data_IF_277530660484
#
_entry.id   IF_277530660484
#
_cell.length_a   1.000
_cell.length_b   1.000
_cell.length_c   1.000
_cell.angle_alpha   90.00
_cell.angle_beta   90.00
_cell.angle_gamma   90.00
#
_symmetry.space_group_name_H-M   'P 1'
#
loop_
_entity.id
_entity.type
_entity.pdbx_description
1 polymer ?
#
# COMPACT_ATOMS: atom_id res chain seq x y z
N UNK A 1 -11.36 3.71 16.24
CA UNK A 1 -12.05 4.01 15.72
C UNK A 1 -13.71 3.48 14.87
N UNK A 2 -13.15 2.26 15.18
CA UNK A 2 -14.31 1.27 14.56
C UNK A 2 -15.58 1.09 15.93
N UNK A 3 -16.59 0.96 14.93
CA UNK A 3 -17.92 1.73 15.83
C UNK A 3 -18.46 3.29 16.68
N UNK A 4 -17.06 3.86 16.43
CA UNK A 4 -17.16 5.26 17.03
C UNK A 4 -18.57 6.10 16.01
N UNK A 5 -19.38 7.21 16.39
CA UNK A 5 -20.17 7.89 15.57
C UNK A 5 -19.96 8.20 14.87
N UNK A 6 -18.73 8.80 14.59
CA UNK A 6 -18.18 9.62 13.53
C UNK A 6 -17.53 8.48 11.91
N UNK A 7 -17.69 6.81 12.33
CA UNK A 7 -16.83 6.15 11.72
C UNK A 7 -17.46 6.21 10.03
N UNK A 8 -19.04 6.24 9.96
CA UNK A 8 -20.15 6.19 9.35
C UNK A 8 -19.34 7.73 7.95
N UNK A 9 -19.55 8.49 8.71
CA UNK A 9 -19.19 10.02 8.21
C UNK A 9 -17.70 10.43 7.67
N UNK A 10 -16.45 9.52 8.57
CA UNK A 10 -15.12 9.53 8.15
C UNK A 10 -15.05 8.94 6.67
N UNK A 11 -15.95 7.10 6.56
CA UNK A 11 -15.83 6.91 5.59
C UNK A 11 -17.05 7.26 4.10
N UNK A 12 -17.61 8.23 4.45
CA UNK A 12 -18.32 9.17 3.25
C UNK A 12 -17.47 10.46 3.29
N UNK A 13 -16.48 10.86 3.85
CA UNK A 13 -15.98 11.82 3.51
C UNK A 13 -14.34 11.18 2.82
N UNK A 14 -14.03 10.35 3.24
CA UNK A 14 -12.95 9.38 1.98
C UNK A 14 -13.98 9.42 0.71
N UNK A 15 -14.76 9.07 0.07
CA UNK A 15 -15.74 8.94 -0.92
C UNK A 15 -15.64 10.35 -1.50
N UNK A 16 -15.81 11.57 -0.86
CA UNK A 16 -15.68 12.97 -1.19
C UNK A 16 -14.38 13.52 -1.36
N UNK A 17 -13.54 13.03 -1.01
CA UNK A 17 -11.92 13.28 -0.96
C UNK A 17 -11.51 12.65 -2.34
N UNK A 18 -11.75 11.57 -3.15
CA UNK A 18 -11.14 10.26 -3.55
C UNK A 18 -10.88 11.43 -5.04
N UNK A 19 -11.58 12.03 -5.28
CA UNK A 19 -11.16 12.93 -6.87
C UNK A 19 -10.16 13.86 -6.88
N UNK A 20 -10.17 14.43 -5.67
CA UNK A 20 -8.72 15.13 -5.01
C UNK A 20 -7.73 14.27 -4.54
N UNK A 21 -7.78 12.94 -4.15
CA UNK A 21 -6.73 12.08 -4.10
C UNK A 21 -6.10 11.69 -5.65
N UNK A 22 -6.78 11.73 -6.09
CA UNK A 22 -6.53 10.78 -7.64
C UNK A 22 -5.42 12.28 -8.20
N UNK A 23 -5.96 13.27 -8.30
CA UNK A 23 -4.86 14.47 -8.90
C UNK A 23 -3.61 14.69 -7.92
N UNK A 24 -3.96 14.65 -6.82
CA UNK A 24 -2.93 15.02 -5.92
C UNK A 24 -2.19 13.96 -5.64
N UNK A 25 -2.19 13.00 -5.79
CA UNK A 25 -1.48 11.40 -4.99
C UNK A 25 -0.98 11.17 -6.35
N UNK A 26 0.11 11.52 -7.21
CA UNK A 26 0.29 11.20 -8.45
C UNK A 26 1.79 10.33 -8.12
N UNK A 27 2.51 10.21 -7.02
CA UNK A 27 4.07 9.15 -6.86
C UNK A 27 3.81 8.29 -6.42
N UNK A 28 2.00 8.11 -6.33
CA UNK A 28 1.57 6.42 -4.62
C UNK A 28 1.72 5.24 -5.73
N UNK A 29 1.77 4.27 -5.55
CA UNK A 29 1.80 3.13 -6.29
C UNK A 29 0.60 2.71 -5.36
N UNK A 30 -0.20 1.61 -5.93
CA UNK A 30 -1.56 0.66 -5.58
C UNK A 30 -1.64 -0.39 -4.95
N UNK A 31 -0.59 -0.84 -5.10
CA UNK A 31 0.04 -2.00 -4.54
C UNK A 31 1.26 -2.58 -5.56
N UNK A 32 1.75 -3.82 -5.02
CA UNK A 32 2.92 -3.94 -5.57
C UNK A 32 2.97 -5.08 -7.16
N UNK A 33 1.72 -5.13 -7.59
CA UNK A 33 1.76 -5.11 -9.08
C UNK A 33 2.09 -4.34 -9.52
N UNK A 34 1.64 -2.68 -9.52
CA UNK A 34 1.45 -1.80 -10.06
C UNK A 34 3.25 -1.15 -9.65
N UNK A 35 3.75 -1.68 -8.51
CA UNK A 35 4.91 -1.13 -8.40
C UNK A 35 5.81 -1.71 -9.29
N UNK A 36 5.44 -3.59 -9.32
CA UNK A 36 6.53 -4.12 -10.59
C UNK A 36 6.70 -3.82 -11.49
N UNK A 37 5.06 -3.21 -12.41
CA UNK A 37 4.94 -3.12 -13.95
C UNK A 37 5.66 -1.40 -14.08
N UNK A 38 5.98 -0.90 -13.04
CA UNK A 38 6.94 0.41 -13.44
C UNK A 38 8.70 -0.04 -13.31
N UNK A 39 8.72 -0.98 -12.45
CA UNK A 39 10.36 -1.30 -12.69
C UNK A 39 10.47 -2.61 -13.12
N UNK A 40 9.83 -3.57 -14.15
CA UNK A 40 10.16 -4.39 -14.53
C UNK A 40 11.17 -3.74 -15.96
N UNK A 41 11.09 -2.95 -16.94
CA UNK A 41 11.86 -2.41 -17.97
C UNK A 41 13.45 -1.58 -17.24
N UNK A 42 13.28 -1.62 -16.06
CA UNK A 42 14.10 -0.64 -16.05
C UNK A 42 15.55 -1.14 -15.95
N UNK A 43 16.95 -0.49 -16.00
CA UNK A 43 18.28 -0.69 -16.11
C UNK A 43 18.67 0.01 -14.79
N UNK A 44 19.39 -0.85 -14.04
CA UNK A 44 19.90 -0.24 -12.85
C UNK A 44 21.92 -0.02 -13.00
N UNK A 45 22.35 -0.16 -14.23
CA UNK A 45 23.92 -0.07 -14.77
C UNK A 45 23.95 1.45 -13.94
N UNK A 46 25.08 1.33 -13.45
CA UNK A 46 25.61 2.36 -13.05
C UNK A 46 24.50 3.15 -12.12
N UNK A 47 23.90 2.36 -11.43
CA UNK A 47 22.73 3.24 -10.39
C UNK A 47 22.93 2.49 -9.26
N UNK A 48 21.91 2.82 -8.23
CA UNK A 48 21.51 2.50 -6.92
C UNK A 48 20.33 2.38 -6.55
N UNK A 49 20.11 1.38 -5.63
CA UNK A 49 18.34 1.40 -5.23
C UNK A 49 18.59 1.73 -3.91
N UNK A 50 17.60 2.70 -3.09
CA UNK A 50 17.45 3.32 -2.05
C UNK A 50 15.71 2.97 -1.68
N UNK A 51 15.97 2.55 -0.40
CA UNK A 51 14.34 2.35 -0.22
C UNK A 51 14.56 3.29 1.54
N UNK A 52 13.59 4.50 1.41
CA UNK A 52 12.91 5.12 2.76
C UNK A 52 12.06 4.47 3.24
N UNK A 53 11.60 4.72 4.73
CA UNK A 53 10.39 4.36 5.27
C UNK A 53 10.09 5.78 6.70
N UNK A 54 8.88 5.91 6.29
CA UNK A 54 8.35 6.78 7.51
C UNK A 54 8.05 6.79 8.59
N UNK A 55 9.25 6.66 10.26
CA UNK A 55 8.72 6.06 11.20
C UNK A 55 7.46 7.25 11.55
N UNK A 56 6.50 6.00 12.36
CA UNK A 56 6.07 6.34 12.76
C UNK A 56 4.49 7.31 11.84
N UNK A 57 4.38 7.08 11.14
CA UNK A 57 4.08 8.17 9.82
C UNK A 57 2.07 8.45 10.19
N UNK A 58 1.22 7.58 10.53
CA UNK A 58 -0.08 7.64 11.37
C UNK A 58 0.14 8.86 12.74
N UNK A 59 1.12 8.28 13.64
CA UNK A 59 0.92 9.62 14.60
C UNK A 59 2.06 10.71 14.56
N UNK A 60 2.57 10.95 13.23
CA UNK A 60 3.50 12.02 13.59
C UNK A 60 2.95 13.01 12.06
N UNK A 61 1.59 12.87 11.59
CA UNK A 61 1.07 13.45 10.46
C UNK A 61 0.27 14.39 11.06
N UNK A 62 0.92 15.67 10.68
CA UNK A 62 0.16 17.32 11.28
C UNK A 62 -1.04 17.49 10.93
N UNK A 63 -2.25 17.14 11.89
CA UNK A 63 -3.68 17.27 11.24
C UNK A 63 -4.25 18.36 11.10
N UNK A 64 -4.12 19.47 11.17
CA UNK A 64 -4.69 20.91 11.15
C UNK A 64 -4.02 21.36 9.89
N UNK A 65 -2.31 21.18 9.52
CA UNK A 65 -2.15 21.48 8.48
C UNK A 65 -2.42 20.57 7.05
N UNK A 66 -2.36 19.49 7.41
CA UNK A 66 -2.92 18.75 6.06
C UNK A 66 -4.05 18.89 6.17
N UNK A 67 -5.36 19.12 6.83
CA UNK A 67 -6.82 19.37 6.69
C UNK A 67 -6.74 20.72 5.65
N UNK A 68 -5.95 21.72 6.03
CA UNK A 68 -6.19 22.77 4.92
C UNK A 68 -5.18 22.93 4.44
N UNK A 69 -4.44 22.19 3.96
CA UNK A 69 -4.19 21.52 2.52
C UNK A 69 -4.82 21.26 1.75
N UNK A 70 -5.48 20.24 2.20
CA UNK A 70 -6.73 19.16 1.15
C UNK A 70 -8.14 20.56 0.90
N UNK A 71 -8.50 21.44 1.99
CA UNK A 71 -9.31 22.52 1.47
C UNK A 71 -8.37 23.44 0.52
N UNK A 72 -7.49 23.94 1.03
CA UNK A 72 -6.61 24.69 -0.20
C UNK A 72 -6.55 23.77 -1.73
N UNK A 73 -6.19 23.03 -2.25
CA UNK A 73 -6.45 22.42 -3.09
C UNK A 73 -7.77 21.99 -3.73
N UNK A 74 -8.39 21.63 -2.82
CA UNK A 74 -9.80 21.71 -3.23
C UNK A 74 -10.26 23.16 -4.19
N UNK A 75 -10.22 23.63 -3.23
CA UNK A 75 -10.22 25.11 -3.92
C UNK A 75 -9.38 25.55 -5.30
N UNK A 76 -8.22 25.69 -4.81
CA UNK A 76 -7.12 25.64 -6.37
C UNK A 76 -7.63 24.87 -7.72
N UNK A 77 -8.01 23.85 -7.34
CA UNK A 77 -8.37 22.68 -8.45
C UNK A 77 -9.29 23.07 -8.89
N UNK A 78 -10.49 24.28 -8.04
CA UNK A 78 -12.29 23.90 -8.63
C UNK A 78 -12.75 22.71 -8.52
N UNK A 79 -12.41 22.10 -7.46
CA UNK A 79 -13.07 20.46 -6.76
C UNK A 79 -14.58 20.87 -6.37
N UNK A 80 -15.77 20.79 -6.71
CA UNK A 80 -16.97 20.63 -6.13
C UNK A 80 -16.92 19.80 -5.12
N UNK A 81 -17.38 19.33 -4.17
CA UNK A 81 -17.43 18.24 -3.20
C UNK A 81 -18.81 18.61 -2.51
N UNK A 82 -19.53 19.44 -3.14
CA UNK A 82 -20.64 19.53 -2.75
C UNK A 82 -21.30 20.34 -1.11
N UNK A 83 -20.07 20.24 -0.42
CA UNK A 83 -20.10 21.08 0.76
C UNK A 83 -19.30 22.32 0.73
N UNK A 84 -19.33 23.58 1.56
CA UNK A 84 -18.91 24.63 1.51
C UNK A 84 -17.48 23.92 2.50
N UNK A 85 -16.12 24.72 1.53
CA UNK A 85 -14.96 24.32 2.69
C UNK A 85 -14.76 24.40 4.19
N UNK A 86 -15.78 25.52 4.61
CA UNK A 86 -15.31 25.57 5.77
C UNK A 86 -15.86 24.50 6.58
N UNK A 87 -17.35 24.14 6.38
CA UNK A 87 -17.81 22.91 6.82
C UNK A 87 -17.57 22.10 6.71
N UNK A 88 -16.94 21.36 5.34
CA UNK A 88 -15.72 20.20 4.96
C UNK A 88 -14.27 20.33 6.49
N UNK A 89 -13.93 21.42 6.46
CA UNK A 89 -12.46 21.72 7.55
C UNK A 89 -13.02 21.26 8.42
N UNK A 90 -14.57 21.37 9.20
CA UNK A 90 -14.87 21.29 10.46
C UNK A 90 -14.90 19.80 10.57
N UNK A 91 -16.37 19.36 9.78
CA UNK A 91 -16.30 17.70 9.63
C UNK A 91 -15.18 16.53 9.77
N UNK A 92 -14.22 17.13 8.82
CA UNK A 92 -12.45 16.68 8.90
C UNK A 92 -12.09 16.34 10.36
N UNK A 93 -12.12 18.08 10.79
CA UNK A 93 -11.27 17.82 12.21
C UNK A 93 -12.32 17.46 13.38
N UNK A 94 -13.79 17.30 13.15
CA UNK A 94 -14.79 16.53 13.89
C UNK A 94 -14.09 14.99 14.17
N UNK A 95 -13.97 14.24 12.61
CA UNK A 95 -13.56 13.11 12.66
C UNK A 95 -12.08 12.68 12.58
N UNK A 96 -11.01 13.52 13.34
CA UNK A 96 -10.05 13.09 13.71
C UNK A 96 -9.62 13.03 14.48
N UNK A 97 -9.74 14.52 15.42
CA UNK A 97 -9.54 14.85 16.41
C UNK A 97 -10.07 14.69 17.82
N UNK A 98 -9.09 15.24 18.73
CA UNK A 98 -9.96 14.54 20.70
C UNK A 98 -10.24 12.64 20.33
N UNK A 99 -9.14 12.20 19.99
CA UNK A 99 -9.79 11.01 20.05
C UNK A 99 -8.89 10.12 21.41
N UNK A 100 -9.88 9.40 22.09
CA UNK A 100 -10.08 9.33 23.16
C UNK A 100 -9.70 7.10 23.01
N UNK A 101 -8.43 6.93 23.77
CA UNK A 101 -8.51 5.14 23.91
C UNK A 101 -8.15 5.19 25.20
N UNK A 102 -8.32 3.69 25.53
CA UNK A 102 -8.05 3.07 26.82
C UNK A 102 -6.72 2.21 26.32
N UNK A 103 -5.71 2.49 26.97
CA UNK A 103 -4.69 1.55 27.58
C UNK A 103 -4.33 1.11 28.37
N UNK A 104 -4.19 -0.27 29.25
CA UNK A 104 -3.60 -0.32 30.79
C UNK A 104 -4.51 -0.19 31.97
N UNK A 105 -5.80 0.14 31.27
CA UNK A 105 -6.87 0.60 32.12
C UNK A 105 -6.80 2.61 32.42
N UNK A 106 -6.37 2.98 31.43
CA UNK A 106 -5.44 4.06 31.65
C UNK A 106 -6.39 5.04 30.43
N UNK A 107 -6.48 6.23 30.42
CA UNK A 107 -7.29 6.77 28.93
C UNK A 107 -6.34 7.87 29.19
N UNK A 108 -6.04 8.27 27.60
CA UNK A 108 -4.96 8.78 27.16
C UNK A 108 -6.13 9.16 25.68
N UNK A 109 -5.77 10.58 25.63
CA UNK A 109 -6.21 11.59 25.09
C UNK A 109 -5.23 11.78 23.35
N UNK A 110 -5.49 11.59 22.05
CA UNK A 110 -4.27 11.83 21.49
C UNK A 110 -4.42 13.41 21.24
N UNK A 111 -3.07 13.91 21.21
CA UNK A 111 -2.27 15.16 21.12
C UNK A 111 -2.83 15.58 19.75
N UNK A 112 -2.26 14.58 18.91
CA UNK A 112 -1.60 15.18 16.98
C UNK A 112 -1.61 13.71 16.42
N UNK A 113 -1.51 13.64 15.42
CA UNK A 113 -1.77 13.12 14.11
C UNK A 113 -2.90 11.53 14.44
N UNK A 114 -2.72 11.07 13.23
CA UNK A 114 -4.21 10.12 12.92
C UNK A 114 -4.08 8.75 13.75
N UNK A 115 -5.11 8.79 14.81
CA UNK A 115 -5.80 7.63 14.89
C UNK A 115 -5.82 6.69 13.90
N UNK A 116 -4.89 5.34 15.02
CA UNK A 116 -5.11 4.13 14.01
C UNK A 116 -6.56 3.63 13.64
N UNK A 117 -6.56 2.73 12.74
CA UNK A 117 -7.91 2.40 12.20
C UNK A 117 -9.27 3.41 12.02
N UNK A 118 -8.65 4.93 11.68
CA UNK A 118 -9.49 5.61 11.26
C UNK A 118 -9.89 5.80 9.89
N UNK A 119 -11.10 5.60 9.39
CA UNK A 119 -11.34 6.01 7.99
C UNK A 119 -10.73 6.52 6.89
N UNK A 120 -10.39 8.07 7.72
CA UNK A 120 -9.85 8.92 7.10
C UNK A 120 -8.14 8.77 7.25
N UNK A 121 -7.40 7.47 7.85
CA UNK A 121 -6.23 7.88 8.33
C UNK A 121 -5.18 7.37 6.72
N UNK A 122 -5.53 6.81 6.22
CA UNK A 122 -4.59 6.63 5.28
C UNK A 122 -4.66 7.70 4.04
N UNK A 123 -6.00 7.72 3.54
CA UNK A 123 -6.29 9.26 2.60
C UNK A 123 -5.52 10.10 3.05
N UNK A 124 -5.29 11.38 4.53
CA UNK A 124 -4.77 11.68 5.22
C UNK A 124 -3.53 11.72 5.08
N UNK A 125 -2.75 10.87 5.25
CA UNK A 125 -1.35 9.95 5.48
C UNK A 125 -0.69 10.70 3.88
N UNK A 126 -1.66 10.13 2.68
CA UNK A 126 -1.12 10.24 1.56
C UNK A 126 -1.35 11.84 1.08
N UNK A 127 -2.19 12.69 2.06
CA UNK A 127 -1.99 13.61 1.31
C UNK A 127 -0.72 15.10 1.90
N UNK A 128 -1.14 14.54 3.27
CA UNK A 128 0.77 14.99 3.80
C UNK A 128 1.45 14.62 2.89
N UNK A 129 1.70 13.48 2.81
CA UNK A 129 3.31 12.94 2.03
C UNK A 129 2.44 13.37 0.40
N UNK A 130 1.91 13.98 0.12
CA UNK A 130 1.52 14.67 -1.45
C UNK A 130 2.06 16.02 -1.09
N UNK A 131 1.42 16.84 -0.10
CA UNK A 131 2.21 18.19 0.09
C UNK A 131 3.83 17.74 -0.26
N UNK A 132 4.03 17.88 0.97
CA UNK A 132 5.46 17.66 0.59
C UNK A 132 6.39 17.02 -0.65
N UNK A 133 5.72 16.21 -0.88
CA UNK A 133 6.17 15.25 -2.38
C UNK A 133 6.36 16.44 -3.93
N UNK A 134 5.03 16.99 -3.60
CA UNK A 134 4.55 18.44 -4.72
C UNK A 134 5.32 19.86 -4.21
N UNK A 135 6.04 19.94 -3.01
CA UNK A 135 6.49 21.34 -2.57
C UNK A 135 7.95 21.18 -2.59
N UNK A 136 8.29 20.55 -0.72
CA UNK A 136 9.66 21.29 -0.36
C UNK A 136 10.33 19.96 -1.08
N UNK A 137 9.86 18.74 -1.44
CA UNK A 137 10.70 17.70 -1.84
C UNK A 137 10.93 18.03 -3.49
N UNK A 138 9.58 18.50 -3.99
CA UNK A 138 9.63 18.25 -5.18
C UNK A 138 11.17 18.76 -6.16
N UNK A 139 11.71 19.68 -5.79
CA UNK A 139 13.49 19.33 -6.90
C UNK A 139 14.02 18.48 -6.09
N UNK A 140 14.11 17.58 -5.01
CA UNK A 140 14.83 16.55 -5.09
C UNK A 140 14.76 15.45 -5.34
N UNK A 141 13.25 15.08 -5.61
CA UNK A 141 12.40 14.25 -6.33
C UNK A 141 12.56 14.08 -7.73
N UNK A 142 12.59 15.64 -8.57
CA UNK A 142 12.92 15.56 -9.90
C UNK A 142 14.14 14.95 -10.05
N UNK A 143 15.46 15.20 -9.37
CA UNK A 143 16.88 15.54 -9.53
C UNK A 143 16.73 12.89 -9.80
N UNK A 144 16.04 12.55 -8.95
CA UNK A 144 15.82 11.07 -9.33
C UNK A 144 15.48 10.66 -10.32
N UNK A 145 16.05 9.26 -10.40
CA UNK A 145 15.89 8.97 -12.14
C UNK A 145 14.66 7.99 -11.38
N UNK A 146 14.06 7.57 -10.42
CA UNK A 146 12.97 6.92 -10.14
C UNK A 146 12.59 7.13 -8.52
N UNK A 147 11.10 7.48 -8.19
CA UNK A 147 10.53 7.81 -6.96
C UNK A 147 8.97 6.96 -7.10
N UNK A 148 8.57 6.39 -6.36
CA UNK A 148 7.74 5.92 -5.76
C UNK A 148 7.25 5.42 -4.49
N UNK A 149 6.07 5.83 -4.09
CA UNK A 149 5.95 5.10 -2.36
C UNK A 149 4.79 4.41 -2.21
N UNK A 150 4.49 3.71 -1.34
CA UNK A 150 3.25 3.05 -1.04
C UNK A 150 3.09 3.37 0.72
N UNK A 151 2.12 4.07 1.07
CA UNK A 151 2.34 4.29 2.08
C UNK A 151 2.99 5.24 2.60
N UNK A 152 4.03 4.76 3.70
CA UNK A 152 5.28 5.28 4.58
C UNK A 152 6.56 4.59 3.75
N UNK A 153 6.39 3.64 3.02
CA UNK A 153 7.51 2.62 2.17
C UNK A 153 8.02 3.70 0.54
N UNK A 154 8.91 3.99 0.49
CA UNK A 154 9.03 4.79 -0.36
C UNK A 154 10.83 4.08 -0.79
N UNK A 155 10.44 3.92 -2.29
CA UNK A 155 11.20 3.35 -3.63
C UNK A 155 12.25 4.19 -4.23
N UNK A 156 13.25 4.41 -4.05
CA UNK A 156 13.87 5.54 -5.31
C UNK A 156 15.60 4.76 -5.74
N UNK A 157 15.44 5.36 -7.27
CA UNK A 157 16.47 4.94 -7.90
C UNK A 157 17.57 6.30 -8.03
N UNK A 158 18.57 6.06 -7.93
CA UNK A 158 19.60 7.11 -8.02
C UNK A 158 20.89 6.65 -8.70
N UNK A 159 21.94 7.99 -9.17
CA UNK A 159 23.40 7.42 -9.23
C UNK A 159 24.07 6.97 -8.29
N UNK A 160 25.16 6.38 -8.91
CA UNK A 160 25.87 5.63 -7.67
C UNK A 160 26.65 6.97 -6.71
N UNK A 161 26.95 7.76 -7.43
CA UNK A 161 27.74 9.15 -6.59
C UNK A 161 26.69 9.78 -5.34
N UNK A 162 25.33 9.49 -5.60
CA UNK A 162 24.36 10.17 -4.13
C UNK A 162 24.65 9.69 -3.33
N UNK A 163 24.98 10.28 -1.89
CA UNK A 163 25.35 9.33 -0.95
C UNK A 163 23.95 9.08 0.01
N UNK A 164 23.81 7.97 0.14
CA UNK A 164 22.20 7.79 1.15
C UNK A 164 22.10 9.02 2.32
N UNK A 165 22.78 9.39 2.87
CA UNK A 165 23.41 10.45 4.27
C UNK A 165 22.63 11.80 3.58
N UNK A 166 23.17 12.08 2.68
CA UNK A 166 23.00 13.48 2.17
C UNK A 166 21.43 13.25 1.59
N UNK A 167 21.07 12.71 0.92
CA UNK A 167 19.67 12.13 0.60
C UNK A 167 18.74 11.70 1.76
N UNK A 168 18.87 11.36 2.33
CA UNK A 168 18.02 10.72 3.32
C UNK A 168 18.23 12.92 4.62
N UNK A 169 19.22 13.29 4.78
CA UNK A 169 18.67 14.67 5.42
C UNK A 169 18.52 15.11 4.87
N UNK A 170 18.21 15.57 3.13
CA UNK A 170 17.15 16.30 2.26
C UNK A 170 15.95 15.85 2.94
N UNK A 171 15.42 14.95 2.73
CA UNK A 171 14.35 14.55 2.84
C UNK A 171 14.27 14.60 4.92
N UNK A 172 14.79 14.58 5.48
CA UNK A 172 14.57 14.96 6.75
C UNK A 172 14.47 16.40 7.38
N UNK A 173 15.55 16.99 6.47
CA UNK A 173 15.32 18.58 6.96
C UNK A 173 13.57 19.23 6.20
N UNK A 174 13.04 18.36 5.51
CA UNK A 174 11.77 19.19 4.97
C UNK A 174 10.50 19.68 5.57
N UNK A 175 10.86 18.62 7.16
CA UNK A 175 9.53 18.93 7.98
C UNK A 175 10.00 18.45 9.15
N UNK A 176 9.70 19.07 10.42
CA UNK A 176 10.20 18.64 11.37
C UNK A 176 9.08 17.53 12.31
N UNK A 177 7.66 17.56 11.92
CA UNK A 177 6.84 16.41 12.39
C UNK A 177 7.32 14.67 11.54
N UNK A 178 7.74 14.86 10.38
CA UNK A 178 8.45 13.76 9.93
C UNK A 178 9.78 13.34 10.09
N UNK A 179 9.93 12.08 10.46
CA UNK A 179 11.49 11.63 10.32
C UNK A 179 11.47 10.21 9.48
N UNK A 180 12.24 10.26 8.41
CA UNK A 180 13.20 8.92 7.50
C UNK A 180 13.87 8.29 7.78
N UNK A 181 13.86 6.61 7.74
CA UNK A 181 14.76 5.78 7.82
C UNK A 181 15.10 5.63 6.50
N UNK A 182 16.46 5.21 6.07
CA UNK A 182 16.92 4.62 5.20
C UNK A 182 17.53 3.58 5.50
N UNK A 183 17.02 2.48 4.15
CA UNK A 183 17.84 1.10 3.70
C UNK A 183 18.60 1.49 2.26
N UNK A 184 19.94 0.91 1.84
CA UNK A 184 20.35 0.94 0.87
C UNK A 184 20.62 -0.53 0.60
N UNK A 185 21.02 -0.98 -0.68
CA UNK A 185 20.82 -2.76 -1.34
C UNK A 185 22.09 -2.66 -0.70
N UNK A 186 22.17 -4.30 -0.34
CA UNK A 186 23.16 -5.06 -0.05
C UNK A 186 23.38 -5.95 -0.87
N UNK A 187 24.82 -6.63 -1.32
CA UNK A 187 24.82 -7.00 -2.49
C UNK A 187 23.84 -7.33 -3.72
N UNK A 188 23.84 -6.10 -4.23
CA UNK A 188 23.03 -5.91 -5.48
C UNK A 188 21.50 -6.18 -4.69
N UNK A 189 21.07 -6.27 -3.87
CA UNK A 189 19.44 -6.96 -3.93
C UNK A 189 19.19 -5.70 -2.47
N UNK A 190 18.09 -5.27 -2.96
CA UNK A 190 16.93 -4.43 -1.95
C UNK A 190 15.52 -4.88 -1.58
N UNK A 191 14.84 -4.88 -0.94
CA UNK A 191 13.34 -5.78 -0.48
C UNK A 191 12.51 -4.55 -0.42
N UNK A 192 11.90 -4.31 -1.54
CA UNK A 192 10.37 -3.61 -1.41
C UNK A 192 9.29 -3.87 -1.77
N UNK A 193 8.16 -3.73 -0.29
CA UNK A 193 7.22 -4.11 0.11
C UNK A 193 6.96 -5.83 -0.10
N UNK A 194 6.48 -6.66 -0.65
CA UNK A 194 7.28 -8.15 -0.53
C UNK A 194 7.70 -8.53 -2.12
N UNK A 195 8.44 -8.22 -2.41
CA UNK A 195 9.45 -8.42 -3.18
C UNK A 195 10.70 -7.85 -3.50
N UNK A 196 11.96 -9.50 -3.54
CA UNK A 196 12.86 -9.04 -3.39
C UNK A 196 13.55 -8.29 -4.78
N UNK A 197 14.16 -7.50 -5.13
CA UNK A 197 14.83 -6.78 -6.06
C UNK A 197 16.35 -6.93 -6.09
N UNK A 198 16.99 -7.73 -6.96
CA UNK A 198 18.55 -8.13 -7.30
C UNK A 198 18.91 -7.29 -8.98
N UNK A 199 19.49 -6.31 -8.70
CA UNK A 199 20.05 -6.11 -9.90
C UNK A 199 21.22 -7.51 -10.78
N UNK A 200 20.93 -7.71 -11.54
CA UNK A 200 21.98 -8.41 -12.80
C UNK A 200 23.35 -7.29 -13.07
N UNK A 201 24.41 -8.11 -13.64
CA UNK A 201 25.33 -7.63 -13.67
C UNK A 201 25.43 -7.47 -15.42
N UNK A 202 24.21 -7.17 -16.25
CA UNK A 202 23.58 -6.53 -17.47
C UNK A 202 22.51 -5.43 -16.46
N UNK A 203 22.79 -4.63 -15.48
CA UNK A 203 21.82 -4.05 -15.34
C UNK A 203 20.11 -4.20 -15.01
N UNK A 204 20.03 -5.46 -15.51
CA UNK A 204 18.42 -5.50 -15.72
C UNK A 204 18.29 -6.28 -13.80
N UNK A 205 16.92 -6.10 -13.51
CA UNK A 205 16.47 -6.31 -12.42
C UNK A 205 15.74 -7.81 -12.45
N UNK A 206 16.07 -8.55 -11.41
CA UNK A 206 15.61 -9.92 -10.83
C UNK A 206 14.72 -9.85 -9.97
N UNK A 207 13.87 -10.27 -9.49
CA UNK A 207 12.42 -10.32 -8.83
C UNK A 207 12.35 -11.53 -8.08
N UNK A 208 12.28 -11.08 -6.61
CA UNK A 208 11.68 -12.81 -6.16
C UNK A 208 11.05 -12.26 -4.78
N UNK A 209 10.18 -12.95 -4.38
CA UNK A 209 9.23 -12.77 -3.40
C UNK A 209 9.64 -12.97 -2.15
N UNK A 210 9.91 -11.54 -1.22
CA UNK A 210 10.78 -11.54 0.02
C UNK A 210 9.66 -11.93 1.15
N UNK A 211 10.29 -12.76 2.09
CA UNK A 211 9.82 -13.03 3.56
C UNK A 211 10.88 -12.49 4.33
N UNK A 212 10.38 -11.21 5.17
CA UNK A 212 11.34 -11.43 6.71
C UNK A 212 11.37 -12.72 7.06
N UNK A 213 12.81 -12.50 8.31
CA UNK A 213 12.95 -13.49 8.74
C UNK A 213 12.58 -14.13 10.29
N UNK A 214 11.46 -13.03 10.82
CA UNK A 214 10.13 -13.55 11.30
C UNK A 214 9.11 -13.84 11.04
N UNK A 215 9.03 -13.52 9.61
CA UNK A 215 7.90 -14.57 9.09
C UNK A 215 7.91 -16.13 9.73
N UNK A 216 6.49 -16.79 10.59
CA UNK A 216 6.53 -18.10 10.65
C UNK A 216 6.02 -19.05 10.11
N UNK A 217 5.89 -18.52 8.52
CA UNK A 217 4.72 -18.91 7.29
C UNK A 217 3.86 -20.22 7.96
N UNK A 218 3.39 -19.50 8.69
CA UNK A 218 2.20 -20.35 9.55
C UNK A 218 0.63 -20.28 8.72
N UNK A 219 1.15 -21.19 7.74
CA UNK A 219 -0.26 -21.09 7.12
C UNK A 219 -1.62 -22.43 8.03
N UNK A 220 -2.73 -22.60 7.36
CA UNK A 220 -3.64 -23.62 7.53
C UNK A 220 -3.14 -24.91 7.58
N UNK A 221 -2.67 -25.74 8.52
CA UNK A 221 -2.75 -27.04 8.84
C UNK A 221 -3.91 -27.87 7.37
N UNK A 222 -3.75 -29.13 6.80
CA UNK A 222 -4.25 -29.55 6.01
C UNK A 222 -5.70 -29.89 6.54
N UNK A 223 -5.64 -30.82 7.85
CA UNK A 223 -6.16 -31.44 8.61
C UNK A 223 -7.55 -30.30 9.26
N UNK A 224 -7.03 -28.96 9.60
CA UNK A 224 -7.96 -28.16 9.89
C UNK A 224 -8.93 -28.79 9.44
N UNK A 225 -10.23 -28.32 10.57
CA UNK A 225 -12.06 -28.00 10.10
C UNK A 225 -11.99 -26.76 9.38
N UNK A 226 -11.49 -26.51 8.11
CA UNK A 226 -12.37 -25.56 7.05
C UNK A 226 -12.44 -26.17 6.02
N UNK A 227 -13.36 -25.38 4.87
CA UNK A 227 -13.75 -26.03 3.91
C UNK A 227 -12.39 -26.15 2.54
N UNK A 228 -12.70 -27.55 1.84
CA UNK A 228 -11.70 -27.87 1.20
C UNK A 228 -10.84 -26.45 0.33
N UNK A 229 -11.76 -26.01 -0.26
CA UNK A 229 -11.52 -24.48 -0.84
C UNK A 229 -11.01 -23.08 -0.43
N UNK A 230 -10.98 -23.20 1.06
CA UNK A 230 -10.11 -22.56 1.08
C UNK A 230 -8.40 -22.99 1.62
N UNK A 231 -8.19 -24.25 1.69
CA UNK A 231 -6.84 -24.79 1.45
C UNK A 231 -6.52 -25.03 0.01
N UNK A 232 -7.50 -25.20 -0.59
CA UNK A 232 -7.59 -25.07 -2.49
C UNK A 232 -6.59 -23.48 -2.88
N UNK A 233 -7.65 -22.51 -2.23
CA UNK A 233 -7.31 -21.09 -2.72
C UNK A 233 -6.06 -20.49 -2.14
N UNK A 234 -5.45 -21.02 -0.79
CA UNK A 234 -4.83 -20.65 -0.47
C UNK A 234 -2.91 -21.23 -1.24
N UNK A 235 -2.74 -22.31 -2.02
CA UNK A 235 -2.00 -23.05 -3.12
C UNK A 235 -2.34 -21.78 -4.05
N UNK A 236 -3.86 -21.61 -4.57
CA UNK A 236 -3.36 -21.12 -6.00
C UNK A 236 -3.19 -19.80 -5.83
N UNK A 237 -3.44 -18.90 -4.29
CA UNK A 237 -2.79 -17.74 -4.04
C UNK A 237 -1.79 -17.50 -3.88
N UNK A 238 -0.74 -17.87 -3.13
CA UNK A 238 0.58 -18.05 -3.39
C UNK A 238 1.40 -18.71 -4.52
N UNK A 239 0.75 -19.54 -5.40
CA UNK A 239 1.54 -19.64 -6.74
C UNK A 239 1.27 -18.46 -7.75
N UNK A 240 0.09 -18.16 -7.41
CA UNK A 240 -0.23 -16.69 -8.24
C UNK A 240 0.49 -15.88 -7.69
N UNK A 241 0.79 -15.31 -6.69
CA UNK A 241 1.48 -14.43 -6.19
C UNK A 241 2.87 -14.51 -6.76
N UNK A 242 3.87 -15.93 -6.60
CA UNK A 242 4.73 -16.04 -7.36
C UNK A 242 5.06 -15.76 -8.48
N UNK A 243 3.90 -16.12 -9.31
CA UNK A 243 4.02 -15.97 -10.84
C UNK A 243 3.66 -14.22 -11.38
N UNK A 244 3.34 -13.16 -10.67
CA UNK A 244 3.03 -12.28 -10.88
C UNK A 244 4.66 -11.48 -10.17
N UNK A 245 5.23 -11.98 -9.12
CA UNK A 245 6.10 -11.01 -8.45
C UNK A 245 7.46 -11.34 -8.83
N UNK A 246 8.02 -13.05 -9.60
CA UNK A 246 9.22 -13.53 -9.80
C UNK A 246 9.46 -13.23 -11.34
N UNK A 247 10.71 -12.95 -11.80
CA UNK A 247 11.20 -13.39 -12.87
C UNK A 247 11.71 -14.63 -13.11
N UNK A 248 11.89 -14.31 -14.50
CA UNK A 248 11.54 -16.15 -15.52
C UNK A 248 12.40 -17.26 -14.56
N UNK A 249 13.76 -16.22 -14.37
CA UNK A 249 14.97 -16.91 -13.55
C UNK A 249 14.51 -17.60 -12.02
N UNK A 250 13.76 -16.83 -11.05
CA UNK A 250 13.47 -17.17 -9.49
C UNK A 250 12.06 -17.46 -9.75
N UNK A 251 11.38 -18.13 -10.90
CA UNK A 251 9.84 -18.80 -10.11
C UNK A 251 9.93 -19.56 -9.98
N UNK A 252 10.92 -20.66 -10.70
CA UNK A 252 10.64 -22.45 -9.93
C UNK A 252 11.33 -22.39 -8.77
N UNK A 253 12.02 -21.58 -8.57
CA UNK A 253 12.73 -21.43 -6.71
C UNK A 253 11.78 -21.81 -6.18
N UNK A 254 10.70 -20.07 -6.34
CA UNK A 254 9.60 -19.45 -5.28
C UNK A 254 8.67 -20.79 -5.18
N UNK A 255 8.26 -21.66 -6.29
CA UNK A 255 7.30 -22.73 -6.51
C UNK A 255 7.58 -23.62 -5.62
N UNK A 256 9.27 -23.79 -5.89
CA UNK A 256 9.90 -25.05 -5.00
C UNK A 256 9.57 -24.98 -3.02
N UNK A 257 9.58 -23.57 -3.12
CA UNK A 257 9.68 -23.05 -1.43
C UNK A 257 8.23 -23.26 -1.19
N UNK A 258 7.57 -22.46 -2.08
CA UNK A 258 5.82 -22.73 -1.66
C UNK A 258 5.41 -24.50 -1.30
N UNK A 259 5.71 -25.22 -2.65
CA UNK A 259 5.84 -26.99 -2.10
C UNK A 259 6.16 -27.49 -1.14
N UNK A 260 7.34 -27.36 -1.16
CA UNK A 260 8.18 -27.50 0.47
C UNK A 260 6.90 -27.18 1.86
N UNK A 261 6.56 -25.39 2.11
CA UNK A 261 6.15 -25.12 2.89
C UNK A 261 5.05 -25.72 3.39
N UNK A 262 4.23 -26.51 2.17
CA UNK A 262 3.00 -26.62 2.24
C UNK A 262 2.75 -28.14 2.27
N UNK A 263 4.12 -28.97 2.16
CA UNK A 263 4.13 -30.31 2.65
C UNK A 263 4.30 -30.27 4.49
N UNK A 264 4.91 -29.62 4.42
CA UNK A 264 5.14 -29.18 6.02
C UNK A 264 4.16 -29.27 6.87
N UNK A 265 3.16 -28.42 5.76
CA UNK A 265 1.48 -28.23 6.58
C UNK A 265 0.59 -29.48 6.55
N UNK A 266 0.96 -30.39 5.67
CA UNK A 266 0.48 -32.04 5.67
C UNK A 266 -0.39 -31.75 4.88
N UNK A 267 -0.12 -30.95 3.57
CA UNK A 267 -0.87 -31.13 2.08
C UNK A 267 -0.47 -31.96 1.46
N UNK A 268 -1.54 -32.55 0.91
CA UNK A 268 -0.95 -33.73 -0.08
C UNK A 268 -0.12 -33.72 -1.29
N UNK A 269 0.87 -34.63 -1.96
CA UNK A 269 1.70 -34.08 -2.92
C UNK A 269 0.37 -34.19 -4.03
N UNK A 270 -0.55 -35.09 -4.48
CA UNK A 270 -1.55 -35.13 -5.39
C UNK A 270 -2.32 -33.58 -5.14
N UNK A 271 -2.96 -33.62 -4.49
CA UNK A 271 -3.15 -31.88 -4.03
C UNK A 271 -2.36 -30.50 -4.81
N UNK A 272 -1.35 -30.73 -4.29
CA UNK A 272 0.19 -29.22 -4.38
C UNK A 272 -0.04 -29.83 -5.99
N UNK A 273 0.25 -30.90 -6.65
CA UNK A 273 0.72 -30.98 -8.76
C UNK A 273 -0.41 -30.45 -8.98
N UNK A 274 -1.67 -30.71 -8.47
CA UNK A 274 -2.81 -30.22 -9.18
C UNK A 274 -3.15 -28.53 -9.29
N UNK A 275 -2.97 -27.88 -8.12
CA UNK A 275 -3.03 -27.06 -7.99
C UNK A 275 -2.09 -25.61 -8.03
N UNK A 276 -0.92 -26.09 -7.77
CA UNK A 276 0.42 -25.28 -7.34
C UNK A 276 0.74 -24.90 -8.91
N UNK A 277 0.24 -25.60 -10.03
CA UNK A 277 0.04 -25.65 -11.37
C UNK A 277 -0.76 -24.65 -12.23
N UNK A 278 -1.61 -24.91 -12.04
CA UNK A 278 -3.11 -24.46 -12.37
C UNK A 278 -3.05 -22.98 -12.65
N UNK A 279 -2.97 -22.87 -13.92
CA UNK A 279 -3.02 -21.40 -14.27
C UNK A 279 -4.62 -21.07 -14.05
N UNK A 280 -4.92 -19.74 -13.51
CA UNK A 280 -6.79 -19.71 -13.64
C UNK A 280 -6.49 -19.63 -14.55
N UNK A 281 -7.26 -20.40 -15.81
CA UNK A 281 -8.34 -20.24 -17.11
C UNK A 281 -8.86 -18.84 -16.51
N UNK A 282 -8.88 -18.06 -17.90
CA UNK A 282 -9.58 -16.73 -17.33
C UNK A 282 -10.82 -17.12 -17.49
N UNK A 283 -11.84 -16.53 -16.13
CA UNK A 283 -12.96 -15.96 -15.28
C UNK A 283 -13.69 -15.72 -16.94
N UNK A 284 -14.02 -16.48 -17.82
CA UNK A 284 -15.45 -15.71 -18.83
C UNK A 284 -16.21 -15.08 -17.73
N UNK A 285 -16.47 -13.51 -17.65
CA UNK A 285 -17.58 -12.71 -17.19
C UNK A 285 -18.57 -13.20 -18.22
N UNK A 286 -19.35 -14.42 -17.83
CA UNK A 286 -20.67 -14.19 -18.53
C UNK A 286 -21.24 -13.05 -18.02
N UNK A 287 -21.71 -12.08 -18.90
CA UNK A 287 -22.84 -10.79 -18.86
C UNK A 287 -23.91 -11.08 -19.04
N UNK A 288 -24.62 -12.02 -17.89
CA UNK A 288 -25.86 -12.08 -17.69
C UNK A 288 -26.47 -10.80 -17.54
N UNK A 289 -27.15 -10.39 -18.64
CA UNK A 289 -28.10 -9.52 -19.12
C UNK A 289 -29.02 -9.56 -17.60
N UNK A 290 -29.22 -8.40 -16.97
CA UNK A 290 -30.51 -7.81 -15.74
C UNK A 290 -31.95 -8.22 -16.54
N UNK A 291 -32.92 -9.08 -16.70
CA UNK A 291 -33.76 -9.10 -16.71
C UNK A 291 -34.60 -7.89 -16.25
N UNK A 292 -35.87 -6.78 -16.76
CA UNK A 292 -36.42 -6.00 -15.79
C UNK A 292 -37.30 -6.40 -15.25
N UNK A 293 -37.37 -5.65 -13.45
CA UNK A 293 -38.20 -6.43 -12.74
C UNK A 293 -39.24 -5.77 -12.89
N UNK A 294 -40.62 -6.73 -13.18
CA UNK A 294 -41.99 -6.51 -12.78
C UNK A 294 -42.23 -5.90 -12.08
N UNK A 295 -42.70 -4.49 -11.96
CA UNK A 295 -43.27 -3.39 -10.53
C UNK A 295 -44.83 -4.51 -10.50
N UNK A 296 -44.66 -5.36 -9.24
CA UNK A 296 -46.16 -5.85 -8.98
C UNK A 296 -46.61 -4.53 -7.99
N UNK A 297 -47.85 -3.46 -8.41
CA UNK A 297 -48.62 -2.81 -7.48
C UNK A 297 -49.42 -3.94 -7.00
N UNK A 298 -49.53 -3.58 -5.24
CA UNK A 298 -50.13 -4.24 -4.53
C UNK A 298 -51.15 -2.80 -4.12
N UNK A 299 -52.30 -3.34 -4.49
CA UNK A 299 -53.77 -2.57 -3.98
C UNK A 299 -53.79 -3.29 -2.46
N UNK A 300 -54.09 -2.45 -1.28
CA UNK A 300 -54.69 -2.29 -0.34
C UNK A 300 -55.88 -1.50 -0.57
N UNK A 301 -57.15 -1.87 -0.31
CA UNK A 301 -58.25 -1.14 -0.45
C UNK A 301 -58.60 -0.67 0.77
#
# INVERSE_FOLDING_TARGET
MYNSPYHKTAKWLVQILEPLHKLVVNKSVKDVFDFISKVEHMNLSGKRMISLDVASLFTNVPLTETIDFVCQQLHEKQINVGIPGVSLKELLLKCTMNVHFVFNNTYYRQIDGIAMGSPLGPILADFFLAKLENGPLKEVINKLDFYCRYVGDTFIIVDQDIGKVELLEQFNNKHQAIKFTCEEEIDNKLNFLDVLLIKKANGSISRSVFRKSSSSSQYTHFLNFVPIYYKRNLVKCLANRARKICSVDSINNELEVIHNMLIERGYPLGFLKKHLHSTNKKVKTSTAAKKPQTTIQRRFS
#
